data_IF_057711366830
#
_entry.id   IF_057711366830
#
_cell.length_a   1.000
_cell.length_b   1.000
_cell.length_c   1.000
_cell.angle_alpha   90.00
_cell.angle_beta   90.00
_cell.angle_gamma   90.00
#
_symmetry.space_group_name_H-M   'P 1'
#
loop_
_entity.id
_entity.type
_entity.pdbx_description
1 polymer ?
#
# COMPACT_ATOMS: atom_id res chain seq x y z
N UNK A 1 -50.20 -6.52 -53.32
CA UNK A 1 -50.31 -6.70 -51.74
C UNK A 1 -49.53 -7.66 -51.28
N UNK A 2 -48.62 -7.50 -50.43
CA UNK A 2 -47.97 -8.29 -49.36
C UNK A 2 -47.87 -7.57 -48.13
N UNK A 3 -47.74 -8.74 -46.99
CA UNK A 3 -47.75 -8.48 -45.80
C UNK A 3 -46.13 -8.75 -45.68
N UNK A 4 -45.04 -8.37 -44.78
CA UNK A 4 -45.06 -7.83 -43.57
C UNK A 4 -44.97 -8.78 -42.71
N UNK A 5 -43.94 -9.23 -41.43
CA UNK A 5 -42.75 -8.63 -41.19
C UNK A 5 -41.47 -9.63 -40.43
N UNK A 6 -40.34 -9.38 -40.06
CA UNK A 6 -39.70 -9.68 -39.18
C UNK A 6 -39.11 -10.90 -38.54
N UNK A 7 -37.79 -10.83 -38.78
CA UNK A 7 -37.02 -11.33 -37.70
C UNK A 7 -37.05 -12.85 -37.16
N UNK A 8 -35.62 -13.32 -37.28
CA UNK A 8 -35.01 -14.36 -36.73
C UNK A 8 -33.80 -14.35 -36.90
N UNK A 9 -32.67 -14.45 -35.66
CA UNK A 9 -31.75 -15.32 -35.17
C UNK A 9 -30.47 -14.71 -35.50
N UNK A 10 -29.94 -13.85 -34.35
CA UNK A 10 -28.71 -13.27 -33.80
C UNK A 10 -28.05 -14.79 -33.23
N UNK A 11 -27.16 -14.76 -33.83
CA UNK A 11 -26.09 -15.98 -33.85
C UNK A 11 -25.49 -15.38 -32.49
N UNK A 12 -24.90 -16.20 -31.19
CA UNK A 12 -23.96 -15.72 -29.98
C UNK A 12 -22.84 -16.44 -30.54
N UNK A 13 -22.08 -15.41 -30.05
CA UNK A 13 -20.45 -16.00 -30.95
C UNK A 13 -19.68 -16.11 -29.25
N UNK A 14 -19.22 -17.36 -28.75
CA UNK A 14 -18.42 -17.74 -27.74
C UNK A 14 -17.33 -16.91 -27.03
N UNK A 15 -17.29 -16.58 -26.01
CA UNK A 15 -16.72 -16.00 -25.37
C UNK A 15 -16.18 -16.17 -23.71
N UNK A 16 -14.99 -17.16 -23.18
CA UNK A 16 -15.07 -17.63 -22.23
C UNK A 16 -14.54 -16.44 -20.85
N UNK A 17 -15.68 -16.95 -19.53
CA UNK A 17 -15.29 -16.22 -18.55
C UNK A 17 -16.00 -16.87 -17.21
N UNK A 18 -15.54 -18.04 -17.02
CA UNK A 18 -15.46 -18.87 -15.93
C UNK A 18 -14.56 -18.21 -14.97
N UNK A 19 -15.15 -17.36 -13.94
CA UNK A 19 -14.24 -16.74 -12.67
C UNK A 19 -14.12 -17.55 -11.76
N UNK A 20 -14.15 -19.36 -11.26
CA UNK A 20 -14.45 -19.86 -10.79
C UNK A 20 -14.24 -19.87 -9.43
N UNK A 21 -14.97 -20.03 -8.27
CA UNK A 21 -14.61 -19.64 -6.52
C UNK A 21 -13.45 -20.59 -6.05
N UNK A 22 -12.97 -21.57 -6.93
CA UNK A 22 -11.72 -22.66 -6.38
C UNK A 22 -10.62 -22.23 -6.71
N UNK A 23 -10.29 -21.00 -7.83
CA UNK A 23 -9.03 -20.92 -8.40
C UNK A 23 -9.01 -19.33 -6.65
N UNK A 24 -10.02 -18.59 -6.13
CA UNK A 24 -9.81 -17.90 -4.82
C UNK A 24 -9.76 -18.69 -3.66
N UNK A 25 -10.18 -20.12 -3.80
CA UNK A 25 -10.14 -20.79 -2.62
C UNK A 25 -8.69 -21.45 -2.72
N UNK A 26 -8.20 -21.85 -3.89
CA UNK A 26 -6.62 -22.38 -4.00
C UNK A 26 -5.47 -21.36 -3.16
N UNK A 27 -5.89 -20.05 -3.77
CA UNK A 27 -4.71 -19.42 -3.34
C UNK A 27 -4.51 -19.09 -1.87
N UNK A 28 -6.23 -18.95 -1.29
CA UNK A 28 -5.97 -19.01 0.01
C UNK A 28 -5.66 -19.77 1.21
N UNK A 29 -5.76 -20.79 0.48
CA UNK A 29 -5.37 -21.96 1.23
C UNK A 29 -3.98 -22.11 1.39
N UNK A 30 -3.02 -21.79 0.55
CA UNK A 30 -2.15 -21.76 0.19
C UNK A 30 -0.93 -20.40 1.05
N UNK A 31 -1.90 -19.47 1.47
CA UNK A 31 -1.38 -18.65 2.07
C UNK A 31 -1.50 -18.62 3.78
N UNK A 32 -2.38 -19.25 4.11
CA UNK A 32 -2.80 -19.83 5.61
C UNK A 32 -1.95 -20.87 6.02
N UNK A 33 -1.72 -21.53 4.86
CA UNK A 33 -0.73 -22.68 5.85
C UNK A 33 1.12 -22.06 6.01
N UNK A 34 1.05 -21.30 5.16
CA UNK A 34 2.79 -21.03 5.05
C UNK A 34 3.08 -20.14 5.96
N UNK A 35 2.12 -18.85 6.69
CA UNK A 35 2.57 -17.98 7.30
C UNK A 35 2.81 -18.46 9.23
N UNK A 36 2.95 -19.89 9.52
CA UNK A 36 2.97 -20.04 10.44
C UNK A 36 4.83 -21.34 10.61
N UNK A 37 5.14 -21.17 9.60
CA UNK A 37 6.12 -21.92 9.12
C UNK A 37 7.78 -20.89 8.95
N UNK A 38 7.40 -19.66 9.45
CA UNK A 38 8.63 -18.72 9.32
C UNK A 38 10.05 -18.69 10.25
N UNK A 39 9.26 -19.54 11.21
CA UNK A 39 10.26 -19.64 12.63
C UNK A 39 11.89 -20.45 12.34
N UNK A 40 11.27 -21.81 11.40
CA UNK A 40 12.51 -22.64 11.11
C UNK A 40 13.20 -22.33 10.09
N UNK A 41 13.11 -20.95 9.62
CA UNK A 41 13.60 -20.42 8.03
C UNK A 41 15.00 -19.62 8.07
N UNK A 42 15.65 -19.28 7.03
CA UNK A 42 16.66 -18.68 7.08
C UNK A 42 16.28 -17.08 6.91
N UNK A 43 16.83 -16.11 7.53
CA UNK A 43 15.84 -15.01 7.21
C UNK A 43 15.98 -14.38 5.99
N UNK A 44 16.77 -15.22 5.07
CA UNK A 44 16.51 -14.65 3.42
C UNK A 44 15.19 -15.16 3.13
N UNK A 45 15.39 -16.36 3.36
CA UNK A 45 14.07 -17.15 2.97
C UNK A 45 12.62 -16.65 3.26
N UNK A 46 12.68 -16.05 4.97
CA UNK A 46 11.60 -15.85 5.42
C UNK A 46 11.23 -14.15 4.36
N UNK A 47 12.72 -13.69 4.69
CA UNK A 47 12.11 -12.37 3.88
C UNK A 47 11.81 -12.42 2.39
N UNK A 48 12.18 -13.39 2.00
CA UNK A 48 11.56 -14.16 0.05
C UNK A 48 10.08 -14.31 0.54
N UNK A 49 9.33 -15.06 1.02
CA UNK A 49 8.36 -15.62 1.13
C UNK A 49 7.63 -14.26 1.81
N UNK A 50 7.84 -13.44 2.52
CA UNK A 50 7.06 -11.72 3.00
C UNK A 50 7.01 -11.19 1.16
N UNK A 51 7.76 -11.19 0.65
CA UNK A 51 7.83 -10.25 -0.56
C UNK A 51 7.01 -11.20 -1.41
N UNK A 52 6.84 -12.01 -1.46
CA UNK A 52 5.71 -13.01 -2.35
C UNK A 52 4.27 -12.50 -2.09
N UNK A 53 3.85 -12.97 -0.44
CA UNK A 53 2.85 -12.95 0.21
C UNK A 53 2.21 -11.24 -0.22
N UNK A 54 3.30 -10.16 -0.33
CA UNK A 54 2.42 -8.83 -0.34
C UNK A 54 3.08 -8.54 -1.79
N UNK A 55 3.79 -9.09 -2.54
CA UNK A 55 3.25 -8.83 -4.42
C UNK A 55 1.58 -8.72 -4.62
N UNK A 56 1.42 -10.47 -4.63
CA UNK A 56 0.14 -10.25 -5.24
C UNK A 56 -1.32 -9.40 -4.51
N UNK A 57 -1.17 -8.99 -3.43
CA UNK A 57 -2.36 -8.23 -3.00
C UNK A 57 -1.82 -6.50 -3.29
N UNK A 58 -1.13 -6.14 -3.57
CA UNK A 58 -0.05 -5.14 -4.20
C UNK A 58 -0.70 -5.15 -5.50
N UNK A 59 -0.83 -6.00 -6.39
CA UNK A 59 -1.04 -5.75 -8.18
C UNK A 59 -2.31 -6.04 -7.85
N UNK A 60 -3.16 -6.69 -7.34
CA UNK A 60 -4.69 -6.67 -7.13
C UNK A 60 -5.33 -4.87 -6.91
N UNK A 61 -4.59 -4.27 -5.98
CA UNK A 61 -4.68 -3.08 -5.57
C UNK A 61 -4.75 -1.90 -6.82
N UNK A 62 -2.84 -2.09 -7.06
CA UNK A 62 -2.13 -1.39 -7.95
C UNK A 62 -1.82 -2.55 -9.20
N UNK A 63 -2.83 -2.43 -10.00
CA UNK A 63 -3.08 -3.09 -11.12
C UNK A 63 -1.72 -2.48 -12.37
N UNK A 64 -1.79 -1.40 -12.30
CA UNK A 64 -0.77 -0.66 -13.45
C UNK A 64 0.53 0.18 -12.70
N UNK A 65 0.85 -0.41 -11.01
CA UNK A 65 1.83 -0.13 -10.30
C UNK A 65 3.27 -0.16 -11.71
N UNK A 66 4.35 0.51 -11.67
CA UNK A 66 6.23 0.48 -12.27
C UNK A 66 6.27 -0.89 -11.57
N UNK A 67 7.20 -2.01 -12.17
CA UNK A 67 8.04 -2.86 -12.07
C UNK A 67 9.29 -2.59 -10.19
N UNK A 68 9.49 -1.25 -11.34
CA UNK A 68 10.26 -0.29 -9.99
C UNK A 68 9.86 0.26 -8.67
N UNK A 69 8.56 0.63 -8.79
CA UNK A 69 8.18 1.20 -8.05
C UNK A 69 7.74 0.05 -6.63
N UNK A 70 6.90 -0.97 -8.07
CA UNK A 70 6.60 -2.36 -7.03
C UNK A 70 7.37 -3.43 -5.98
N UNK A 71 8.76 -2.80 -7.02
CA UNK A 71 10.04 -3.92 -5.92
C UNK A 71 10.57 -3.15 -4.39
N UNK A 72 10.31 -1.30 -4.31
CA UNK A 72 10.44 -0.65 -3.62
C UNK A 72 9.47 -0.63 -2.60
N UNK A 73 8.19 -1.04 -3.18
CA UNK A 73 6.95 -1.28 -2.06
C UNK A 73 7.23 -2.10 -1.52
N UNK A 74 7.76 -3.47 -1.75
CA UNK A 74 7.69 -4.63 -1.00
C UNK A 74 9.17 -4.59 -0.60
N UNK A 75 9.91 -3.74 -0.55
CA UNK A 75 11.13 -3.56 0.25
C UNK A 75 10.80 -2.91 1.73
N UNK A 76 10.21 -2.07 1.02
CA UNK A 76 9.37 -1.03 2.65
C UNK A 76 8.43 -2.21 3.22
N UNK A 77 7.72 -2.72 2.52
CA UNK A 77 6.52 -3.75 3.32
C UNK A 77 7.49 -4.61 4.80
N UNK A 78 8.62 -4.92 3.98
CA UNK A 78 9.68 -5.96 4.65
C UNK A 78 10.60 -5.31 5.56
N UNK A 79 10.94 -4.11 5.79
CA UNK A 79 11.61 -3.31 6.47
C UNK A 79 10.73 -3.02 7.53
N UNK A 80 9.34 -2.55 7.14
CA UNK A 80 8.38 -2.21 8.40
C UNK A 80 7.71 -3.37 8.77
N UNK A 81 8.60 -5.04 8.72
CA UNK A 81 7.77 -6.02 9.24
C UNK A 81 6.36 -6.13 8.82
N UNK A 82 5.92 -5.92 7.71
CA UNK A 82 3.96 -5.53 7.20
C UNK A 82 4.28 -6.83 6.34
N UNK A 83 3.43 -7.60 6.44
CA UNK A 83 2.91 -8.60 5.54
C UNK A 83 1.05 -8.89 5.52
N UNK A 84 0.64 -9.28 4.36
CA UNK A 84 -0.58 -9.25 4.37
C UNK A 84 -1.10 -10.30 5.62
N UNK A 85 -1.83 -9.62 6.47
CA UNK A 85 -2.56 -10.52 7.37
C UNK A 85 -4.14 -10.96 6.94
N UNK A 86 -4.48 -12.77 6.96
CA UNK A 86 -5.54 -12.67 6.77
C UNK A 86 -6.81 -13.39 7.68
N UNK A 87 -6.36 -12.54 9.35
CA UNK A 87 -6.55 -12.54 9.96
C UNK A 87 -7.80 -11.23 10.23
N UNK A 88 -6.49 -10.16 9.90
CA UNK A 88 -7.06 -8.54 9.32
C UNK A 88 -8.35 -8.51 8.36
N UNK A 89 -9.19 -7.19 8.27
CA UNK A 89 -9.91 -6.98 7.62
C UNK A 89 -9.12 -6.79 6.04
N UNK A 90 -10.13 -7.22 5.03
CA UNK A 90 -9.44 -6.96 3.52
C UNK A 90 -8.80 -4.90 3.42
N UNK A 91 -10.47 -4.23 3.83
CA UNK A 91 -10.25 -2.97 4.23
C UNK A 91 -8.83 -2.58 4.90
N UNK A 92 -8.90 -2.92 6.26
CA UNK A 92 -7.39 -2.66 6.89
C UNK A 92 -6.05 -2.75 6.33
N UNK A 93 -5.95 -4.10 5.34
CA UNK A 93 -4.97 -4.65 4.67
C UNK A 93 -4.57 -3.42 3.70
N UNK A 94 -5.92 -3.31 2.69
CA UNK A 94 -5.84 -2.21 1.60
C UNK A 94 -5.42 -0.94 2.63
N UNK A 95 -5.28 -0.69 3.58
CA UNK A 95 -5.08 0.93 3.96
C UNK A 95 -4.07 0.74 4.39
N UNK A 96 -3.29 -0.11 5.09
CA UNK A 96 -2.28 -0.21 4.89
C UNK A 96 -0.95 0.05 3.29
N UNK A 97 -1.45 -0.81 2.78
CA UNK A 97 -0.75 -0.99 1.44
C UNK A 97 -0.80 0.61 1.15
N UNK A 98 -1.83 1.18 1.10
CA UNK A 98 -2.09 2.70 0.53
C UNK A 98 -1.20 3.76 1.08
N UNK A 99 -0.81 3.19 1.98
CA UNK A 99 -0.51 4.21 2.65
C UNK A 99 0.97 4.01 2.61
N UNK A 100 1.64 2.84 2.63
CA UNK A 100 3.01 2.61 1.77
C UNK A 100 3.28 3.01 0.27
N UNK A 101 2.13 3.03 -0.29
CA UNK A 101 2.44 3.38 -1.86
C UNK A 101 2.66 4.99 -1.69
N UNK A 102 1.24 5.84 -1.25
CA UNK A 102 1.22 7.19 -1.23
C UNK A 102 2.65 7.71 -0.90
N UNK A 103 2.78 7.28 0.53
CA UNK A 103 4.76 7.42 1.00
C UNK A 103 5.69 7.22 -0.54
N UNK A 104 5.92 6.03 -0.51
CA UNK A 104 6.58 5.76 -1.90
C UNK A 104 6.48 6.73 -2.89
N UNK A 105 5.43 7.34 -3.29
CA UNK A 105 5.01 7.91 -4.31
C UNK A 105 5.05 9.46 -4.22
N UNK A 106 5.14 10.05 -2.88
CA UNK A 106 5.39 11.30 -2.65
C UNK A 106 6.75 11.43 -2.07
N UNK A 107 7.31 10.15 -1.92
CA UNK A 107 8.89 10.61 -1.84
C UNK A 107 9.98 10.60 -3.25
N UNK A 108 9.58 9.36 -4.52
CA UNK A 108 10.42 9.10 -5.10
C UNK A 108 9.47 9.38 -6.56
N UNK A 109 8.45 10.28 -6.86
CA UNK A 109 7.51 10.83 -8.21
C UNK A 109 7.15 12.65 -7.67
N UNK A 110 7.63 12.97 -6.56
CA UNK A 110 7.16 14.31 -6.68
C UNK A 110 8.37 14.91 -5.88
N UNK A 111 8.38 16.64 -5.60
CA UNK A 111 9.49 16.99 -5.24
C UNK A 111 9.64 16.95 -3.42
N UNK A 112 8.82 16.32 -3.00
CA UNK A 112 8.27 16.09 -1.46
C UNK A 112 9.54 16.37 -0.49
N UNK A 113 11.01 15.67 -0.69
CA UNK A 113 12.00 15.62 -0.09
C UNK A 113 12.88 16.92 -0.61
N UNK A 114 12.77 17.67 -1.93
CA UNK A 114 13.56 18.91 -2.17
C UNK A 114 12.78 19.95 -1.34
N UNK A 115 11.54 19.82 -1.30
CA UNK A 115 10.70 20.90 -0.36
C UNK A 115 10.71 20.47 1.19
N UNK A 116 10.97 19.96 1.68
CA UNK A 116 11.64 19.41 3.26
C UNK A 116 13.11 20.52 3.20
N UNK A 117 13.52 19.89 2.37
CA UNK A 117 15.92 20.28 2.40
C UNK A 117 15.56 22.03 2.06
N UNK A 118 15.09 21.83 0.96
CA UNK A 118 15.73 23.18 0.24
C UNK A 118 14.90 23.90 0.99
N UNK A 119 13.74 24.00 0.57
CA UNK A 119 12.21 24.99 1.30
C UNK A 119 12.40 25.12 2.86
N UNK A 120 12.56 24.57 3.77
CA UNK A 120 12.14 23.40 4.81
C UNK A 120 10.93 24.03 5.02
N UNK A 121 9.99 23.69 4.41
CA UNK A 121 8.13 23.61 4.88
C UNK A 121 7.95 22.74 5.72
N UNK A 122 7.20 22.55 6.40
CA UNK A 122 6.91 21.66 7.28
C UNK A 122 5.91 20.36 6.52
N UNK A 123 6.24 19.53 7.03
CA UNK A 123 5.60 18.03 6.61
C UNK A 123 4.49 17.71 5.95
N UNK A 124 3.73 18.36 7.06
CA UNK A 124 2.02 18.75 5.88
C UNK A 124 2.31 19.72 5.16
N UNK A 125 2.75 21.21 5.16
CA UNK A 125 2.68 21.85 3.93
C UNK A 125 3.41 21.16 2.72
N UNK A 126 4.58 20.82 3.12
CA UNK A 126 5.12 19.68 1.69
C UNK A 126 4.52 18.71 1.07
N UNK A 127 3.77 17.71 2.07
CA UNK A 127 2.41 16.71 1.61
C UNK A 127 1.12 17.33 1.05
N UNK A 128 0.94 19.03 1.74
CA UNK A 128 -0.10 19.62 0.29
C UNK A 128 -0.02 19.92 -0.70
N UNK A 129 1.70 20.62 -0.59
CA UNK A 129 2.13 20.77 -2.04
C UNK A 129 2.06 19.58 -3.06
N UNK A 130 2.04 18.60 -2.93
CA UNK A 130 2.86 17.79 -3.56
C UNK A 130 1.65 16.88 -3.70
N UNK A 131 0.18 17.00 -3.24
CA UNK A 131 -0.90 16.23 -3.17
C UNK A 131 -1.58 15.87 -4.67
N UNK A 132 -1.71 17.19 -5.51
CA UNK A 132 -2.13 16.69 -6.80
C UNK A 132 -1.14 16.09 -8.24
N UNK A 133 0.28 15.71 -7.66
CA UNK A 133 0.95 15.28 -8.45
C UNK A 133 0.82 13.51 -7.82
N UNK A 134 1.00 13.49 -6.56
CA UNK A 134 0.84 12.06 -5.68
C UNK A 134 -0.27 11.50 -6.26
N UNK A 135 -1.77 12.22 -6.44
CA UNK A 135 -2.88 11.70 -6.61
C UNK A 135 -3.37 11.33 -7.98
N UNK A 136 -2.67 12.39 -8.80
CA UNK A 136 -2.27 12.03 -10.46
C UNK A 136 -2.11 10.37 -10.69
N UNK A 137 -0.76 10.01 -10.08
CA UNK A 137 0.46 9.44 -9.92
C UNK A 137 -0.84 7.94 -9.34
N UNK A 138 -1.44 8.04 -7.96
CA UNK A 138 -1.78 6.69 -7.62
C UNK A 138 -3.58 6.60 -8.62
N UNK A 139 -4.31 7.79 -9.33
CA UNK A 139 -5.12 7.58 -10.64
C UNK A 139 -4.89 6.45 -11.10
N UNK A 140 -3.07 6.98 -11.88
CA UNK A 140 -2.85 6.38 -12.97
C UNK A 140 -2.05 4.92 -13.02
N UNK A 141 -2.27 4.37 -11.67
CA UNK A 141 -1.88 3.06 -11.06
C UNK A 141 -2.75 2.24 -10.73
N UNK A 142 -3.78 3.00 -10.35
CA UNK A 142 -4.96 2.69 -9.46
C UNK A 142 -6.53 2.92 -10.51
N UNK A 143 -6.45 2.94 -11.21
CA UNK A 143 -7.33 3.08 -12.90
C UNK A 143 -9.07 1.83 -12.59
N UNK A 144 -9.43 2.37 -11.56
CA UNK A 144 -10.77 2.03 -11.05
C UNK A 144 -12.01 2.85 -11.70
N UNK A 145 -12.82 1.99 -12.41
CA UNK A 145 -14.03 3.08 -13.38
C UNK A 145 -15.16 2.50 -11.91
N UNK A 146 -14.62 2.67 -10.40
CA UNK A 146 -15.90 2.62 -9.82
C UNK A 146 -14.82 3.19 -8.57
N UNK A 147 -15.24 4.12 -7.43
CA UNK A 147 -14.39 4.81 -6.29
C UNK A 147 -14.44 3.83 -5.41
N UNK A 148 -12.74 3.92 -5.45
CA UNK A 148 -12.16 3.12 -4.29
C UNK A 148 -11.81 4.21 -3.47
N UNK A 149 -13.15 4.16 -2.47
CA UNK A 149 -12.96 4.79 -1.45
C UNK A 149 -12.14 4.39 -0.77
N UNK A 150 -11.19 3.07 -0.08
CA UNK A 150 -10.20 3.63 1.22
C UNK A 150 -8.74 4.50 0.24
N UNK A 151 -9.06 4.34 -1.30
CA UNK A 151 -7.64 4.91 -1.62
C UNK A 151 -7.70 5.64 -1.31
N UNK A 152 -8.76 6.95 -1.72
CA UNK A 152 -9.36 8.41 -1.49
C UNK A 152 -9.51 8.55 0.05
N UNK A 153 -9.32 7.86 0.55
CA UNK A 153 -9.59 8.22 2.50
C UNK A 153 -8.25 8.04 2.66
N UNK A 154 -7.18 7.13 2.35
CA UNK A 154 -5.96 7.06 2.85
C UNK A 154 -5.20 8.22 2.30
N UNK A 155 -5.44 8.69 1.06
CA UNK A 155 -5.06 9.67 0.54
C UNK A 155 -4.92 11.00 1.14
N UNK A 156 -6.40 11.16 1.69
CA UNK A 156 -7.09 12.71 2.01
C UNK A 156 -6.66 12.66 3.23
N UNK A 157 -6.87 11.34 4.20
CA UNK A 157 -5.94 11.39 5.82
C UNK A 157 -4.52 12.25 5.59
N UNK A 158 -3.76 11.55 4.41
CA UNK A 158 -2.16 11.63 4.78
C UNK A 158 -1.73 13.09 4.40
N UNK A 159 -3.04 14.32 3.93
CA UNK A 159 -2.99 15.08 3.56
C UNK A 159 -3.82 16.24 5.02
N UNK A 160 -4.14 15.67 5.62
CA UNK A 160 -5.10 16.40 7.05
C UNK A 160 -4.04 16.63 8.05
N UNK A 161 -4.01 18.00 8.73
CA UNK A 161 -3.35 18.73 9.63
C UNK A 161 -2.82 17.24 10.74
N UNK A 162 -1.97 17.65 11.45
CA UNK A 162 -1.69 16.63 12.95
C UNK A 162 -2.66 16.58 13.80
N UNK A 163 -3.16 18.26 14.37
CA UNK A 163 -4.11 18.44 15.04
C UNK A 163 -5.23 18.05 14.47
N UNK A 164 -5.89 17.85 13.18
CA UNK A 164 -7.35 17.19 12.47
C UNK A 164 -7.56 15.75 12.16
N UNK A 165 -6.21 15.02 12.81
CA UNK A 165 -5.84 13.65 12.09
C UNK A 165 -6.52 13.01 13.07
N UNK A 166 -7.76 11.93 12.63
CA UNK A 166 -7.91 10.81 13.16
C UNK A 166 -6.63 9.95 13.68
N UNK A 167 -6.77 9.53 14.69
CA UNK A 167 -6.08 8.65 15.67
C UNK A 167 -6.24 7.22 15.05
N UNK A 168 -7.47 7.03 15.00
CA UNK A 168 -8.31 5.50 14.74
C UNK A 168 -8.08 5.34 13.01
N UNK A 169 -7.14 6.60 12.23
CA UNK A 169 -7.04 6.16 10.92
C UNK A 169 -5.70 6.68 10.62
N UNK A 170 -5.07 6.27 11.48
CA UNK A 170 -3.40 6.16 11.34
C UNK A 170 -2.52 5.05 11.04
N UNK A 171 -2.49 4.49 9.38
CA UNK A 171 -1.92 3.48 8.76
C UNK A 171 -0.33 3.73 8.89
N UNK A 172 0.41 3.99 9.87
CA UNK A 172 2.01 4.61 9.86
C UNK A 172 1.79 5.73 9.27
N UNK A 173 2.11 7.25 9.51
CA UNK A 173 3.41 8.39 9.26
C UNK A 173 4.61 7.48 8.52
N UNK A 174 4.71 7.08 7.94
CA UNK A 174 6.32 6.22 7.75
C UNK A 174 6.90 7.38 7.55
N UNK A 175 6.87 8.41 7.32
CA UNK A 175 8.04 9.35 7.12
C UNK A 175 8.45 10.18 8.40
N UNK A 176 7.32 9.88 9.26
CA UNK A 176 8.18 10.23 11.02
C UNK A 176 8.74 9.70 11.51
N UNK A 177 8.85 8.11 11.37
CA UNK A 177 10.06 7.05 11.59
C UNK A 177 11.09 7.15 11.47
N UNK A 178 11.19 7.72 9.86
CA UNK A 178 12.62 7.97 9.42
C UNK A 178 13.44 9.38 9.65
N UNK A 179 12.77 10.04 11.14
CA UNK A 179 13.20 11.15 11.37
C UNK A 179 13.36 10.91 12.53
N UNK A 180 13.36 9.88 13.55
CA UNK A 180 13.76 9.45 14.67
C UNK A 180 15.05 9.56 14.61
N UNK A 181 15.84 10.16 13.95
CA UNK A 181 17.29 10.11 14.32
C UNK A 181 17.68 9.99 15.81
N UNK A 182 18.37 8.77 16.20
CA UNK A 182 19.64 8.52 17.19
C UNK A 182 19.69 10.21 17.89
N UNK A 183 19.05 10.55 18.64
CA UNK A 183 18.90 10.57 19.97
C UNK A 183 19.14 9.98 21.10
N UNK A 184 21.08 9.53 21.10
CA UNK A 184 21.26 8.82 22.05
C UNK A 184 20.50 9.59 23.07
N UNK A 185 20.14 9.13 23.68
CA UNK A 185 19.33 9.19 25.24
C UNK A 185 20.77 8.69 25.39
N UNK A 186 22.04 9.30 26.13
CA UNK A 186 22.93 9.28 27.04
C UNK A 186 21.95 9.63 28.24
N UNK A 187 21.56 8.52 28.66
CA UNK A 187 21.29 7.98 30.36
C UNK A 187 22.74 8.13 30.64
N UNK A 188 22.94 9.22 31.14
CA UNK A 188 24.04 9.89 32.07
C UNK A 188 24.30 8.24 33.13
N UNK A 189 25.37 8.19 32.69
CA UNK A 189 26.07 7.48 33.69
C UNK A 189 26.45 8.04 34.90
N UNK A 190 25.12 7.71 35.93
CA UNK A 190 25.55 8.20 37.32
C UNK A 190 26.78 7.48 37.65
N UNK A 191 28.10 8.26 38.21
CA UNK A 191 28.90 8.29 38.72
C UNK A 191 29.07 8.37 39.92
N UNK A 192 27.78 8.34 40.97
CA UNK A 192 27.89 8.01 42.35
C UNK A 192 27.21 6.97 43.01
N UNK A 193 27.73 5.47 43.09
CA UNK A 193 27.92 5.30 44.06
C UNK A 193 29.67 3.79 44.34
N UNK A 194 30.53 4.89 44.82
CA UNK A 194 31.70 4.83 45.57
C UNK A 194 32.09 5.81 46.80
N UNK A 195 31.00 5.08 47.94
CA UNK A 195 31.50 4.98 49.20
C UNK A 195 30.84 3.89 50.28
#
# INVERSE_FOLDING_TARGET
>A
MPPAVASRGAAPLDAPHNSSPEHQHRYMDTITTNQQDLSNLSPEEAQRRRREWNRGPLEDLFPRIPQVALERVLDICIDKDFTYNLSQSKFWNARRYTSIVVANVRHFYTDYDKLLREERLERYEARRATAQSVWKTLREWCPWDSSNEALQRCFEASIVPPWERDPTWDPMDIDESDDEGQDEHDVLADPMDLD
#
